data_IF_442185458039
#
_entry.id   IF_442185458039
#
_cell.length_a   1.000
_cell.length_b   1.000
_cell.length_c   1.000
_cell.angle_alpha   90.00
_cell.angle_beta   90.00
_cell.angle_gamma   90.00
#
_symmetry.space_group_name_H-M   'P 1'
#
loop_
_entity.id
_entity.type
_entity.pdbx_description
1 polymer ?
#
# COMPACT_ATOMS: atom_id res chain seq x y z
N UNK A 1 17.96 3.46 42.97
CA UNK A 1 18.94 3.55 42.90
C UNK A 1 19.43 3.95 44.06
N UNK A 2 19.58 5.47 44.32
CA UNK A 2 20.18 6.29 45.44
C UNK A 2 20.03 5.75 46.91
N UNK A 3 18.76 5.30 47.90
CA UNK A 3 18.58 4.33 48.77
C UNK A 3 19.13 3.44 49.25
N UNK A 4 19.30 2.29 48.26
CA UNK A 4 19.78 1.33 48.10
C UNK A 4 21.71 1.30 48.16
N UNK A 5 22.34 2.56 47.92
CA UNK A 5 23.49 2.58 48.05
C UNK A 5 23.76 3.82 49.05
N UNK A 6 23.34 4.09 49.63
CA UNK A 6 23.19 5.06 51.01
C UNK A 6 23.80 6.64 50.60
N UNK A 7 23.55 7.11 49.36
CA UNK A 7 23.53 8.14 48.76
C UNK A 7 22.46 9.02 48.98
N UNK A 8 23.02 10.74 49.02
CA UNK A 8 21.81 11.49 49.72
C UNK A 8 21.44 11.97 48.19
N UNK A 9 19.91 12.34 48.04
CA UNK A 9 19.46 12.81 47.19
C UNK A 9 19.99 13.91 46.62
N UNK A 10 20.75 15.04 47.43
CA UNK A 10 21.45 15.87 46.74
C UNK A 10 22.18 15.34 45.59
N UNK A 11 23.87 14.14 46.10
CA UNK A 11 24.55 13.84 45.70
C UNK A 11 24.34 13.04 44.85
N UNK A 12 23.39 12.39 44.26
CA UNK A 12 22.78 11.64 43.58
C UNK A 12 22.15 12.33 42.40
N UNK A 13 21.42 14.01 42.91
CA UNK A 13 21.59 15.26 41.44
C UNK A 13 22.98 15.72 40.99
N UNK A 14 23.67 15.77 41.77
CA UNK A 14 24.93 16.04 41.50
C UNK A 14 25.53 15.15 40.72
N UNK A 15 25.71 14.42 41.08
CA UNK A 15 26.53 13.01 39.92
C UNK A 15 25.97 12.98 38.84
N UNK A 16 24.51 13.15 38.73
CA UNK A 16 23.35 12.81 37.57
C UNK A 16 23.34 14.21 36.93
N UNK A 17 24.18 15.55 37.08
CA UNK A 17 23.91 16.53 36.36
C UNK A 17 22.69 17.39 36.60
N UNK A 18 21.40 16.39 37.37
CA UNK A 18 20.19 17.05 36.80
C UNK A 18 19.86 17.85 37.99
N UNK A 19 18.62 18.70 38.47
CA UNK A 19 17.76 19.25 39.68
C UNK A 19 17.58 17.91 40.81
N UNK A 20 17.36 18.57 41.70
CA UNK A 20 16.85 17.91 43.27
C UNK A 20 15.83 17.43 42.96
N UNK A 21 14.75 18.10 42.44
CA UNK A 21 13.11 18.20 41.88
C UNK A 21 13.06 16.61 41.23
N UNK A 22 14.06 16.90 40.02
CA UNK A 22 13.92 15.73 38.96
C UNK A 22 14.41 14.16 39.41
N UNK A 23 15.13 14.48 40.57
CA UNK A 23 15.09 13.00 41.21
C UNK A 23 14.45 13.01 41.84
N UNK A 24 13.16 13.47 42.95
CA UNK A 24 12.62 13.07 43.28
C UNK A 24 11.61 12.85 42.87
N UNK A 25 11.26 13.32 41.87
CA UNK A 25 9.61 13.41 40.75
C UNK A 25 10.01 11.53 40.19
N UNK A 26 11.28 11.72 39.72
CA UNK A 26 11.59 10.00 39.28
C UNK A 26 11.78 9.21 39.96
N UNK A 27 12.19 9.21 41.21
CA UNK A 27 12.28 8.32 42.44
C UNK A 27 10.41 8.28 42.62
N UNK A 28 9.62 8.90 42.88
CA UNK A 28 8.45 8.91 43.08
C UNK A 28 7.41 8.13 41.77
N UNK A 29 8.08 8.48 40.77
CA UNK A 29 7.24 7.90 39.69
C UNK A 29 7.96 6.19 40.22
N UNK A 30 9.06 5.90 40.06
CA UNK A 30 9.70 4.32 39.88
C UNK A 30 9.01 3.88 41.05
N UNK A 31 8.97 4.46 42.14
CA UNK A 31 7.75 4.05 43.78
C UNK A 31 6.14 2.99 43.03
N UNK A 32 6.07 4.50 42.62
CA UNK A 32 4.13 4.43 42.12
C UNK A 32 4.09 3.39 40.98
N UNK A 33 5.02 3.73 40.07
CA UNK A 33 4.50 2.86 38.28
C UNK A 33 5.36 1.70 37.95
N UNK A 34 6.31 0.96 38.67
CA UNK A 34 6.97 0.19 38.42
C UNK A 34 8.30 0.52 38.10
N UNK A 35 8.54 1.91 37.50
CA UNK A 35 9.67 1.76 36.63
C UNK A 35 9.26 3.30 36.13
N UNK A 36 10.26 3.91 35.30
CA UNK A 36 10.74 5.44 34.64
C UNK A 36 10.31 5.26 33.61
N UNK A 37 9.98 4.35 32.93
CA UNK A 37 9.67 4.50 31.23
C UNK A 37 8.16 5.16 31.43
N UNK A 38 7.70 5.84 31.91
CA UNK A 38 6.24 6.38 31.56
C UNK A 38 6.62 7.75 30.19
N UNK A 39 6.98 7.19 29.52
CA UNK A 39 6.56 8.13 27.80
C UNK A 39 5.46 8.34 27.90
N UNK A 40 4.75 9.36 28.64
CA UNK A 40 3.76 10.11 29.09
C UNK A 40 2.97 9.65 27.49
N UNK A 41 1.97 9.79 27.13
CA UNK A 41 1.08 9.37 26.02
C UNK A 41 1.07 10.74 25.55
N UNK A 42 2.34 11.51 24.85
CA UNK A 42 2.42 12.98 24.51
C UNK A 42 1.44 12.75 23.31
N UNK A 43 0.41 13.80 23.49
CA UNK A 43 -0.68 13.76 22.41
C UNK A 43 -0.39 14.50 21.45
N UNK A 44 0.47 13.94 19.98
CA UNK A 44 1.04 14.65 19.66
C UNK A 44 0.22 15.43 18.78
N UNK A 45 0.55 16.37 17.71
CA UNK A 45 0.40 17.67 17.18
C UNK A 45 -1.16 17.02 16.86
N UNK A 46 -2.58 17.90 16.85
CA UNK A 46 -3.35 17.58 16.31
C UNK A 46 -3.85 17.29 14.82
N UNK A 47 -4.16 15.80 14.61
CA UNK A 47 -4.24 15.79 12.69
C UNK A 47 -5.14 16.73 12.26
N UNK A 48 -4.68 17.55 11.11
CA UNK A 48 -5.89 18.22 9.64
C UNK A 48 -6.50 17.84 9.56
N UNK A 49 -7.07 16.19 9.45
CA UNK A 49 -8.20 15.78 9.07
C UNK A 49 -8.74 15.38 10.01
N UNK A 50 -10.09 15.90 10.50
CA UNK A 50 -10.84 15.11 11.42
C UNK A 50 -11.37 13.89 11.07
N UNK A 51 -12.23 12.60 11.71
CA UNK A 51 -12.72 12.00 11.25
C UNK A 51 -13.61 11.58 9.88
N UNK A 52 -14.40 12.52 9.73
CA UNK A 52 -15.55 13.17 8.96
C UNK A 52 -14.30 13.26 7.74
N UNK A 53 -13.55 14.19 7.92
CA UNK A 53 -12.57 14.46 6.64
C UNK A 53 -12.04 13.18 6.01
N UNK A 54 -11.61 12.52 7.18
CA UNK A 54 -11.12 10.94 6.67
C UNK A 54 -11.85 10.39 5.87
N UNK A 55 -13.00 10.35 6.24
CA UNK A 55 -14.05 9.19 5.75
C UNK A 55 -14.47 10.12 4.24
N UNK A 56 -14.87 11.61 4.37
CA UNK A 56 -15.10 12.26 3.29
C UNK A 56 -13.96 11.49 1.85
N UNK A 57 -12.40 12.09 2.67
CA UNK A 57 -11.65 11.61 1.52
C UNK A 57 -11.58 10.39 0.69
N UNK A 58 -11.57 9.45 2.11
CA UNK A 58 -11.65 7.60 1.38
C UNK A 58 -12.76 7.41 0.66
N UNK A 59 -13.98 8.19 0.73
CA UNK A 59 -15.12 7.83 -0.29
C UNK A 59 -14.67 8.91 -1.67
N UNK A 60 -14.03 9.85 -1.70
CA UNK A 60 -13.66 10.22 -2.90
C UNK A 60 -12.50 9.79 -3.89
N UNK A 61 -11.34 9.11 -3.27
CA UNK A 61 -10.60 8.16 -3.24
C UNK A 61 -11.31 7.16 -4.14
N UNK A 62 -12.58 6.50 -3.12
CA UNK A 62 -12.97 5.19 -3.65
C UNK A 62 -13.69 5.38 -5.18
N UNK A 63 -14.56 6.54 -5.10
CA UNK A 63 -15.01 7.25 -6.73
C UNK A 63 -14.07 7.05 -7.53
N UNK A 64 -12.79 8.18 -7.40
CA UNK A 64 -12.28 8.05 -8.79
C UNK A 64 -10.65 7.70 -8.09
N UNK A 65 -10.54 6.57 -8.72
CA UNK A 65 -9.36 6.24 -8.02
C UNK A 65 -7.90 6.55 -8.63
N UNK A 66 -7.69 6.95 -9.60
CA UNK A 66 -7.03 7.36 -10.71
C UNK A 66 -7.08 9.12 -10.53
N UNK A 67 -7.36 9.77 -9.49
CA UNK A 67 -6.82 10.86 -9.47
C UNK A 67 -6.19 11.48 -8.67
N UNK A 68 -5.10 12.51 -9.34
CA UNK A 68 -4.11 13.10 -8.00
C UNK A 68 -4.67 14.13 -7.38
N UNK A 69 -3.63 14.01 -6.35
CA UNK A 69 -3.66 14.65 -4.62
C UNK A 69 -4.38 15.88 -4.92
N UNK A 70 -3.46 16.57 -5.89
CA UNK A 70 -4.12 18.27 -6.35
C UNK A 70 -5.01 18.59 -6.86
N UNK A 71 -6.20 17.10 -7.47
CA UNK A 71 -7.41 17.80 -7.84
C UNK A 71 -8.40 17.22 -6.52
N UNK A 72 -7.77 16.25 -5.41
CA UNK A 72 -8.90 15.99 -4.54
C UNK A 72 -8.80 17.00 -3.49
N UNK A 73 -8.15 18.65 -4.01
CA UNK A 73 -7.94 19.04 -2.90
C UNK A 73 -7.40 20.35 -3.70
N UNK A 74 -8.81 21.43 -3.57
CA UNK A 74 -8.03 22.91 -3.89
C UNK A 74 -7.47 23.96 -3.05
N UNK A 75 -7.37 23.18 -1.12
CA UNK A 75 -7.04 24.03 -0.78
C UNK A 75 -6.26 23.46 0.62
N UNK A 76 -6.10 22.23 0.58
CA UNK A 76 -4.99 21.53 1.28
C UNK A 76 -3.99 21.34 1.24
N UNK A 77 -2.87 21.32 1.91
CA UNK A 77 -1.30 21.44 0.97
C UNK A 77 -1.42 20.19 1.07
N UNK A 78 -0.61 19.14 -0.09
CA UNK A 78 -0.87 17.88 -0.89
C UNK A 78 0.03 16.81 -0.10
N UNK A 79 1.15 17.39 0.63
CA UNK A 79 2.15 16.54 1.44
C UNK A 79 1.04 15.96 2.95
N UNK A 80 0.06 16.55 3.43
CA UNK A 80 -0.77 16.59 4.36
C UNK A 80 -1.93 15.68 4.02
N UNK A 81 -1.97 15.55 2.95
CA UNK A 81 -3.16 14.75 2.46
C UNK A 81 -2.76 13.48 1.83
N UNK A 82 -1.39 13.12 1.48
CA UNK A 82 -0.65 12.12 1.02
C UNK A 82 -0.21 11.50 2.82
N UNK A 83 0.21 12.14 3.52
CA UNK A 83 0.63 11.39 4.49
C UNK A 83 -0.75 10.58 5.01
N UNK A 84 -1.63 11.52 5.37
CA UNK A 84 -3.32 10.57 5.57
C UNK A 84 -3.77 9.72 4.71
N UNK A 85 -3.65 9.90 3.67
CA UNK A 85 -3.90 8.54 2.84
C UNK A 85 -3.18 7.45 3.20
N UNK A 86 -1.69 7.63 2.90
CA UNK A 86 -0.88 6.63 3.77
C UNK A 86 -1.19 5.86 5.11
N UNK A 87 -1.45 6.58 5.48
CA UNK A 87 -2.16 6.26 7.23
C UNK A 87 -3.15 5.69 7.04
N UNK A 88 -4.02 6.06 6.26
CA UNK A 88 -5.31 4.95 6.02
C UNK A 88 -5.13 4.05 4.98
N UNK A 89 -3.80 3.65 4.51
CA UNK A 89 -3.26 2.47 3.49
C UNK A 89 -3.39 2.16 2.03
N UNK A 90 -3.91 3.83 1.51
CA UNK A 90 -4.19 4.41 0.44
C UNK A 90 -3.12 4.10 -0.25
N UNK A 91 -2.40 3.76 -1.09
CA UNK A 91 -1.15 3.43 -1.68
C UNK A 91 -1.19 3.92 -3.18
N UNK A 92 -0.31 4.52 -3.68
CA UNK A 92 -0.31 4.64 -5.23
C UNK A 92 0.53 3.88 -5.98
N UNK A 93 -0.57 3.29 -6.09
CA UNK A 93 0.54 1.85 -7.40
C UNK A 93 0.25 1.92 -8.41
N UNK A 94 1.01 1.15 -9.53
CA UNK A 94 0.47 0.59 -10.82
C UNK A 94 -0.70 -0.16 -10.90
N UNK A 95 -1.67 -0.12 -11.61
CA UNK A 95 -2.89 -0.71 -12.30
C UNK A 95 -2.62 -1.94 -12.95
N UNK A 96 -3.36 -2.69 -12.20
CA UNK A 96 -3.02 -4.63 -12.34
C UNK A 96 -3.46 -4.34 -14.19
N UNK A 97 -2.79 -4.74 -15.19
CA UNK A 97 -2.90 -5.23 -16.31
C UNK A 97 -3.58 -6.24 -16.32
N UNK A 98 -5.06 -6.32 -17.42
CA UNK A 98 -6.17 -7.67 -17.13
C UNK A 98 -6.45 -7.70 -18.84
N UNK A 99 -6.84 -8.71 -19.40
CA UNK A 99 -7.49 -8.74 -20.36
C UNK A 99 -9.09 -8.23 -20.13
N UNK A 100 -9.29 -7.13 -20.63
CA UNK A 100 -10.91 -6.78 -20.70
C UNK A 100 -11.43 -8.12 -21.19
N UNK A 101 -12.16 -9.16 -20.13
CA UNK A 101 -13.16 -10.28 -20.84
C UNK A 101 -14.63 -9.96 -20.75
N UNK A 102 -15.44 -10.19 -21.79
CA UNK A 102 -16.92 -9.96 -21.65
C UNK A 102 -17.28 -11.27 -20.74
N UNK A 103 -18.37 -11.32 -20.18
CA UNK A 103 -19.28 -12.76 -19.22
C UNK A 103 -19.21 -13.90 -20.15
N UNK A 104 -19.53 -13.85 -21.23
CA UNK A 104 -19.21 -14.55 -22.28
C UNK A 104 -17.85 -15.60 -22.25
N UNK A 105 -17.15 -14.44 -22.59
CA UNK A 105 -15.65 -15.27 -22.53
C UNK A 105 -15.04 -15.91 -21.13
N UNK A 106 -15.51 -15.47 -20.47
CA UNK A 106 -15.23 -16.28 -18.79
C UNK A 106 -15.84 -17.20 -18.76
N UNK A 107 -17.09 -17.38 -19.20
CA UNK A 107 -17.92 -18.54 -19.34
C UNK A 107 -17.19 -19.74 -19.81
N UNK A 108 -16.83 -19.05 -21.43
CA UNK A 108 -15.95 -20.30 -22.09
C UNK A 108 -14.65 -21.07 -22.06
N UNK A 109 -13.92 -19.40 -21.14
CA UNK A 109 -12.17 -20.31 -20.47
C UNK A 109 -12.37 -21.10 -19.05
N UNK A 110 -13.93 -20.56 -18.40
CA UNK A 110 -13.89 -21.91 -17.37
C UNK A 110 -14.38 -22.81 -17.81
N UNK A 111 -15.35 -23.22 -18.38
CA UNK A 111 -15.53 -24.20 -19.16
C UNK A 111 -14.55 -25.39 -19.69
N UNK A 112 -13.77 -24.56 -20.75
CA UNK A 112 -12.56 -25.37 -21.03
C UNK A 112 -11.30 -25.26 -20.05
N UNK A 113 -10.89 -25.11 -19.02
CA UNK A 113 -10.22 -25.38 -18.17
C UNK A 113 -10.77 -26.20 -17.24
N UNK A 114 -12.29 -26.41 -17.01
CA UNK A 114 -12.70 -27.39 -16.51
C UNK A 114 -12.35 -28.80 -17.16
N UNK A 115 -12.98 -28.70 -18.93
CA UNK A 115 -12.79 -29.85 -19.99
C UNK A 115 -11.41 -30.14 -19.65
N UNK A 116 -10.34 -29.74 -19.62
CA UNK A 116 -8.68 -29.72 -19.93
C UNK A 116 -8.37 -30.12 -18.38
N UNK A 117 -9.01 -29.72 -17.44
CA UNK A 117 -8.47 -30.27 -15.64
C UNK A 117 -7.83 -31.21 -15.45
N UNK A 118 -8.05 -32.67 -15.92
CA UNK A 118 -7.41 -33.78 -15.52
C UNK A 118 -6.56 -34.50 -17.06
N UNK A 119 -6.17 -33.55 -17.81
CA UNK A 119 -5.22 -33.70 -18.73
C UNK A 119 -4.26 -34.17 -18.57
N UNK A 120 -3.52 -35.32 -19.19
CA UNK A 120 -2.23 -36.27 -18.72
C UNK A 120 -1.26 -35.39 -19.59
N UNK A 121 -0.05 -35.68 -19.13
CA UNK A 121 1.50 -34.88 -19.62
C UNK A 121 1.07 -35.66 -21.24
N UNK A 122 1.07 -36.60 -21.60
CA UNK A 122 0.82 -37.03 -22.95
C UNK A 122 -0.37 -36.46 -23.83
N UNK A 123 -1.18 -36.01 -23.21
CA UNK A 123 -2.29 -35.23 -23.94
C UNK A 123 -2.05 -34.16 -24.21
N UNK A 124 -1.54 -33.13 -23.28
CA UNK A 124 -0.37 -31.75 -23.31
C UNK A 124 0.54 -31.55 -24.77
N UNK A 125 1.39 -32.64 -24.99
CA UNK A 125 2.49 -33.25 -25.23
C UNK A 125 1.75 -33.16 -27.19
N UNK A 126 0.65 -33.79 -27.11
CA UNK A 126 -0.08 -33.80 -28.51
C UNK A 126 -0.44 -32.27 -28.81
N UNK A 127 -0.23 -31.20 -28.31
CA UNK A 127 -0.83 -29.92 -28.65
C UNK A 127 0.34 -29.17 -29.24
N UNK A 128 -0.25 -28.25 -30.57
CA UNK A 128 0.70 -27.39 -31.19
C UNK A 128 0.15 -26.22 -30.63
N UNK A 129 0.62 -25.34 -30.28
CA UNK A 129 0.78 -23.78 -29.86
C UNK A 129 0.85 -23.07 -31.08
N UNK A 130 0.12 -22.23 -31.59
CA UNK A 130 0.59 -21.05 -32.22
C UNK A 130 0.10 -19.80 -31.35
N UNK A 131 0.57 -18.55 -31.66
CA UNK A 131 0.12 -17.33 -30.92
C UNK A 131 1.20 -16.42 -31.75
N UNK A 132 0.36 -15.24 -32.07
CA UNK A 132 1.06 -13.86 -32.58
C UNK A 132 1.08 -12.91 -31.54
N UNK A 133 3.00 -12.47 -31.51
CA UNK A 133 3.08 -11.51 -30.36
C UNK A 133 3.06 -10.42 -31.38
N UNK A 134 3.36 -9.29 -30.68
CA UNK A 134 3.31 -7.53 -31.46
C UNK A 134 4.89 -7.22 -30.66
N UNK A 135 5.77 -6.90 -30.23
CA UNK A 135 6.54 -6.21 -29.93
C UNK A 135 6.84 -4.66 -30.45
N UNK A 136 6.48 -4.00 -29.14
CA UNK A 136 6.47 -2.71 -29.41
C UNK A 136 8.35 -2.08 -29.72
N UNK A 137 7.89 -1.37 -30.79
CA UNK A 137 9.64 -0.86 -30.28
C UNK A 137 9.55 0.85 -29.63
N UNK A 138 8.81 0.99 -29.05
CA UNK A 138 8.50 2.30 -27.74
C UNK A 138 7.78 1.57 -26.71
N UNK A 139 8.22 2.04 -25.78
CA UNK A 139 7.55 1.49 -24.13
C UNK A 139 7.01 2.41 -24.15
N UNK A 140 5.53 1.84 -23.96
CA UNK A 140 4.50 2.92 -23.80
C UNK A 140 4.57 3.26 -22.40
N UNK A 141 4.67 4.33 -22.04
CA UNK A 141 5.20 4.86 -20.23
C UNK A 141 3.81 4.71 -19.34
N UNK A 142 3.51 3.99 -19.03
CA UNK A 142 2.16 3.28 -18.43
C UNK A 142 2.12 4.21 -17.06
N UNK A 143 2.54 5.79 -17.10
CA UNK A 143 2.32 7.07 -15.71
C UNK A 143 1.11 6.55 -15.35
N UNK A 144 0.26 5.87 -15.23
CA UNK A 144 -1.48 5.92 -14.59
C UNK A 144 -1.03 5.13 -13.64
N UNK A 145 -1.19 6.01 -12.37
CA UNK A 145 -1.47 5.34 -10.49
C UNK A 145 -2.53 4.92 -10.45
N UNK A 146 -3.06 3.97 -9.74
CA UNK A 146 -4.15 3.77 -8.92
C UNK A 146 -3.78 3.87 -7.26
N UNK A 147 -4.74 5.05 -6.86
CA UNK A 147 -4.48 4.26 -4.77
C UNK A 147 -5.38 3.31 -4.75
N UNK A 148 -5.07 2.70 -4.10
CA UNK A 148 -5.92 0.94 -3.62
C UNK A 148 -5.04 0.62 -2.19
N UNK A 149 -5.68 0.00 -1.22
CA UNK A 149 -5.54 -0.71 -0.32
C UNK A 149 -4.83 -1.86 -0.65
N UNK A 150 -4.34 -2.69 0.14
CA UNK A 150 -4.13 -4.35 0.26
C UNK A 150 -5.01 -5.22 -0.35
N UNK A 151 -5.34 -6.10 -1.02
CA UNK A 151 -6.04 -6.89 -1.69
C UNK A 151 -6.92 -6.53 -2.70
N UNK A 152 -7.39 -4.86 -3.10
CA UNK A 152 -7.61 -4.43 -3.84
C UNK A 152 -7.52 -4.63 -5.80
N UNK A 153 -6.64 -5.38 -5.92
CA UNK A 153 -5.70 -5.48 -6.65
C UNK A 153 -6.90 -5.45 -7.83
N UNK A 154 -7.61 -6.66 -8.28
CA UNK A 154 -8.42 -6.87 -9.00
C UNK A 154 -9.59 -6.74 -9.32
N UNK A 155 -9.81 -5.27 -8.50
CA UNK A 155 -11.20 -4.66 -8.38
C UNK A 155 -11.13 -3.71 -10.34
N UNK A 156 -12.13 -3.68 -10.70
CA UNK A 156 -12.43 -3.15 -11.93
C UNK A 156 -11.71 -1.22 -12.15
N UNK A 157 -12.03 -1.05 -10.68
CA UNK A 157 -11.46 0.67 -11.04
C UNK A 157 -9.83 0.52 -10.23
N UNK A 158 -9.37 -0.60 -10.01
CA UNK A 158 -7.76 -0.47 -9.87
C UNK A 158 -7.11 -1.55 -11.22
N UNK A 159 -7.73 -1.76 -11.84
CA UNK A 159 -7.46 -2.77 -13.30
C UNK A 159 -7.14 -1.88 -14.69
N UNK A 160 -6.51 -1.87 -15.67
CA UNK A 160 -6.45 -1.16 -16.65
C UNK A 160 -6.67 -2.53 -17.38
N UNK A 161 -6.95 -2.52 -18.83
CA UNK A 161 -7.81 -2.69 -19.76
C UNK A 161 -5.84 -3.16 -20.59
N UNK A 162 -5.13 -4.23 -21.05
CA UNK A 162 -4.85 -4.20 -22.20
C UNK A 162 -5.62 -3.90 -23.62
N UNK A 163 -5.65 -2.70 -24.26
CA UNK A 163 -5.61 -2.78 -25.61
C UNK A 163 -4.70 -2.71 -26.46
N UNK A 164 -4.82 -3.43 -27.02
CA UNK A 164 -3.53 -3.92 -28.43
C UNK A 164 -2.75 -2.99 -29.45
N UNK A 165 -4.07 -1.61 -29.34
CA UNK A 165 -4.19 -0.70 -30.37
C UNK A 165 -3.01 0.43 -30.01
N UNK A 166 -2.36 0.75 -30.93
CA UNK A 166 -1.59 1.97 -31.34
C UNK A 166 -0.12 2.10 -30.94
N UNK A 167 0.78 1.46 -32.03
CA UNK A 167 2.28 2.32 -31.64
C UNK A 167 3.09 1.43 -32.75
N UNK A 168 3.71 1.57 -33.27
CA UNK A 168 4.52 1.16 -34.17
C UNK A 168 5.18 -0.07 -33.60
N UNK A 169 5.15 -1.43 -34.13
CA UNK A 169 5.69 -2.45 -33.59
C UNK A 169 6.37 -3.65 -34.73
N UNK A 170 7.01 -4.56 -34.27
CA UNK A 170 7.20 -5.86 -35.39
C UNK A 170 6.05 -7.00 -34.79
N UNK A 171 5.64 -7.55 -35.73
CA UNK A 171 4.51 -8.95 -35.33
C UNK A 171 5.39 -10.17 -35.44
N UNK A 172 5.18 -11.00 -34.82
CA UNK A 172 5.83 -12.12 -34.67
C UNK A 172 4.73 -13.26 -34.84
N UNK A 173 4.45 -14.03 -35.64
CA UNK A 173 4.01 -15.46 -35.65
C UNK A 173 4.81 -16.53 -35.26
N UNK A 174 5.01 -17.19 -34.17
CA UNK A 174 5.20 -18.65 -33.85
C UNK A 174 4.84 -19.33 -33.53
N UNK A 175 4.82 -21.21 -33.96
CA UNK A 175 4.50 -22.46 -33.21
C UNK A 175 5.66 -22.63 -32.17
N UNK A 176 5.11 -23.31 -31.50
CA UNK A 176 5.96 -24.36 -30.38
C UNK A 176 4.66 -25.78 -29.90
N UNK A 177 6.01 -26.63 -29.55
CA UNK A 177 5.11 -27.92 -29.27
C UNK A 177 5.91 -28.21 -27.62
N UNK A 178 5.98 -29.35 -27.22
CA UNK A 178 6.48 -29.94 -26.00
C UNK A 178 7.90 -30.30 -27.08
#
# INVERSE_FOLDING_TARGET
MARRLGTSITETARLVGCSRSAVVSSHAKWINDGGTSSRCQDVGRPRVFKEKGRRRLSCLVKQNRRQTVAQLTDHVADHEVQGTLLDMGLCSKRPTRVPLLRKRHRQLRLQWAREHRDWTMDEWTRVTWSDESRFLTHHVDGRVKVRRLPGEQLLPSCTAGHTQDGGGGIMLWGTFSW
#
